data_IF_913015442131
#
_entry.id   IF_913015442131
#
_cell.length_a   1.000
_cell.length_b   1.000
_cell.length_c   1.000
_cell.angle_alpha   90.00
_cell.angle_beta   90.00
_cell.angle_gamma   90.00
#
_symmetry.space_group_name_H-M   'P 1'
#
loop_
_entity.id
_entity.type
_entity.pdbx_description
1 polymer ?
#
# COMPACT_ATOMS: atom_id res chain seq x y z
N UNK A 1 -5.69 -7.81 1.32
CA UNK A 1 -5.27 -6.43 1.13
C UNK A 1 -4.11 -5.76 1.58
N UNK A 2 -4.62 -6.17 3.49
CA UNK A 2 -3.68 -5.77 4.33
C UNK A 2 -2.16 -6.49 4.29
N UNK A 3 -1.72 -7.53 4.74
CA UNK A 3 -1.51 -8.33 4.32
C UNK A 3 0.14 -8.13 3.79
N UNK A 4 -0.12 -8.40 2.63
CA UNK A 4 1.04 -7.92 1.59
C UNK A 4 1.82 -6.43 1.95
N UNK A 5 1.03 -5.09 1.85
CA UNK A 5 1.61 -4.06 2.43
C UNK A 5 2.19 -3.86 3.98
N UNK A 6 1.96 -4.60 5.14
CA UNK A 6 2.84 -4.53 5.92
C UNK A 6 3.80 -5.30 5.73
N UNK A 7 3.76 -6.81 5.21
CA UNK A 7 4.81 -7.52 4.61
C UNK A 7 5.78 -7.08 4.00
N UNK A 8 5.74 -6.04 3.61
CA UNK A 8 6.73 -5.23 3.16
C UNK A 8 7.73 -3.94 3.47
N UNK A 9 7.17 -4.29 5.04
CA UNK A 9 7.64 -3.03 5.89
C UNK A 9 6.93 -1.49 5.93
N UNK A 10 5.36 -1.59 4.88
CA UNK A 10 4.66 0.01 4.81
C UNK A 10 3.63 -0.40 6.28
N UNK A 11 3.23 0.94 6.30
CA UNK A 11 2.55 1.11 7.60
C UNK A 11 1.08 1.23 6.20
N UNK A 12 -0.26 1.15 7.05
CA UNK A 12 -1.48 1.15 5.93
C UNK A 12 -2.54 2.23 6.84
N UNK A 13 -3.25 2.36 5.96
CA UNK A 13 -4.92 3.30 6.77
C UNK A 13 -5.26 2.26 5.71
N UNK A 14 -6.80 1.99 5.97
CA UNK A 14 -7.82 1.13 5.27
C UNK A 14 -8.77 1.54 5.47
N UNK A 15 -9.65 2.07 4.59
CA UNK A 15 -11.15 2.29 4.69
C UNK A 15 -11.60 1.18 4.31
N UNK A 16 -12.82 0.74 5.56
CA UNK A 16 -13.37 0.12 5.78
C UNK A 16 -14.57 0.14 4.79
N UNK A 17 -15.19 -0.90 4.71
CA UNK A 17 -16.79 -0.90 3.30
C UNK A 17 -17.52 -0.26 4.42
N UNK A 18 -17.92 0.95 3.61
CA UNK A 18 -19.25 1.41 4.12
C UNK A 18 -20.54 0.71 3.99
N UNK A 19 -20.82 -0.23 3.64
CA UNK A 19 -21.97 -1.20 3.60
C UNK A 19 -21.50 -1.84 4.49
N UNK A 20 -20.46 -2.55 4.91
CA UNK A 20 -20.37 -3.99 5.89
C UNK A 20 -19.22 -3.58 6.29
N UNK A 21 -18.76 -2.80 7.41
CA UNK A 21 -17.56 -2.19 8.16
C UNK A 21 -17.45 -3.44 9.03
N UNK A 22 -18.41 -3.77 9.70
CA UNK A 22 -18.09 -4.95 10.69
C UNK A 22 -16.99 -5.89 11.08
N UNK A 23 -16.62 -6.53 9.68
CA UNK A 23 -15.83 -7.35 9.29
C UNK A 23 -14.30 -6.70 9.28
N UNK A 24 -13.83 -5.73 8.88
CA UNK A 24 -12.71 -4.99 9.11
C UNK A 24 -12.56 -4.62 10.14
N UNK A 25 -13.51 -4.13 11.78
CA UNK A 25 -12.97 -3.98 12.77
C UNK A 25 -13.15 -4.97 13.23
N UNK A 26 -13.55 -5.90 13.83
CA UNK A 26 -13.53 -6.99 14.12
C UNK A 26 -11.80 -7.55 13.77
N UNK A 27 -11.74 -7.29 12.58
CA UNK A 27 -10.31 -7.76 12.24
C UNK A 27 -9.00 -7.04 12.89
N UNK A 28 -9.54 -5.66 13.69
CA UNK A 28 -8.96 -5.00 14.69
C UNK A 28 -8.54 -5.38 15.60
N UNK A 29 -9.48 -5.82 16.11
CA UNK A 29 -8.79 -6.80 17.74
C UNK A 29 -7.80 -8.11 17.38
N UNK A 30 -8.22 -9.16 15.95
CA UNK A 30 -7.14 -9.53 15.97
C UNK A 30 -5.78 -9.33 15.72
N UNK A 31 -5.75 -7.88 14.85
CA UNK A 31 -4.19 -7.17 15.03
C UNK A 31 -3.81 -6.81 16.54
N UNK A 32 -4.83 -6.56 17.04
CA UNK A 32 -4.43 -6.07 18.54
C UNK A 32 -4.02 -6.87 19.50
N UNK A 33 -4.63 -8.21 19.19
CA UNK A 33 -3.92 -9.39 19.96
C UNK A 33 -2.60 -10.12 19.39
N UNK A 34 -1.94 -9.26 18.07
CA UNK A 34 -1.16 -10.25 17.33
C UNK A 34 0.27 -9.42 17.39
N UNK A 35 0.41 -8.50 18.44
CA UNK A 35 1.42 -7.93 18.78
C UNK A 35 2.10 -7.27 17.98
N UNK A 36 0.80 -6.40 17.06
CA UNK A 36 1.62 -5.46 16.00
C UNK A 36 1.89 -4.21 16.82
N UNK A 37 2.86 -3.55 15.97
CA UNK A 37 3.27 -2.00 16.77
C UNK A 37 2.33 -1.25 16.74
N UNK A 38 2.47 -0.39 17.10
CA UNK A 38 0.90 0.81 17.03
C UNK A 38 0.95 1.23 15.92
N UNK A 39 -0.12 1.91 14.96
CA UNK A 39 0.10 2.71 14.07
C UNK A 39 0.52 1.96 12.61
N UNK A 40 1.07 0.74 12.79
CA UNK A 40 0.63 -0.33 11.59
C UNK A 40 -0.11 -0.68 10.11
N UNK A 41 -1.12 -0.60 11.49
CA UNK A 41 -2.30 -0.67 10.44
C UNK A 41 -3.57 0.00 11.37
N UNK A 42 -4.03 0.81 10.51
CA UNK A 42 -5.08 1.87 11.00
C UNK A 42 -6.32 1.76 10.21
N UNK A 43 -7.57 1.21 10.84
CA UNK A 43 -9.11 1.04 10.25
C UNK A 43 -9.78 2.17 10.51
N UNK A 44 -10.61 3.14 9.39
CA UNK A 44 -11.52 4.03 8.86
C UNK A 44 -12.54 3.29 8.93
N UNK A 45 -13.74 4.18 9.44
CA UNK A 45 -15.38 3.57 9.14
C UNK A 45 -16.28 4.82 9.04
N UNK A 46 -17.18 4.61 8.01
CA UNK A 46 -17.30 5.77 7.68
C UNK A 46 -17.50 5.89 6.03
N UNK A 47 -18.07 6.90 5.76
CA UNK A 47 -18.82 7.71 4.05
C UNK A 47 -17.15 7.37 3.63
N UNK A 48 -17.36 6.53 2.37
CA UNK A 48 -16.08 6.54 1.73
C UNK A 48 -15.65 7.86 1.12
N UNK A 49 -17.05 8.51 0.34
CA UNK A 49 -16.43 9.71 -0.63
C UNK A 49 -15.96 11.32 0.77
N UNK A 50 -16.14 10.77 1.74
CA UNK A 50 -15.45 12.40 2.74
C UNK A 50 -14.48 11.69 3.41
N UNK A 51 -13.73 10.52 3.02
CA UNK A 51 -12.64 10.02 3.98
C UNK A 51 -11.46 10.03 3.01
N UNK A 52 -11.58 9.06 1.33
CA UNK A 52 -11.19 8.78 0.27
C UNK A 52 -10.27 10.12 -0.38
N UNK A 53 -11.03 10.90 -0.70
CA UNK A 53 -10.76 12.53 -1.02
C UNK A 53 -9.43 12.81 -0.17
N UNK A 54 -9.60 13.50 0.95
CA UNK A 54 -8.40 14.00 1.63
C UNK A 54 -7.19 12.73 1.85
N UNK A 55 -7.64 11.63 2.06
CA UNK A 55 -6.67 10.82 1.71
C UNK A 55 -5.68 10.63 0.77
N UNK A 56 -6.09 10.62 -0.80
CA UNK A 56 -5.63 11.27 -1.98
C UNK A 56 -5.77 11.98 -2.22
N UNK A 57 -5.61 13.41 -2.20
CA UNK A 57 -4.90 14.63 -1.84
C UNK A 57 -3.75 14.68 -0.30
N UNK A 58 -3.49 13.65 0.46
CA UNK A 58 -2.64 14.04 1.70
C UNK A 58 -1.19 13.94 1.16
N UNK A 59 -0.37 14.87 1.48
CA UNK A 59 0.82 14.46 1.34
C UNK A 59 1.93 14.19 1.83
N UNK A 60 1.79 13.85 2.91
CA UNK A 60 1.87 12.65 3.63
C UNK A 60 1.61 10.78 3.33
N UNK A 61 0.68 10.95 2.51
CA UNK A 61 0.68 9.18 1.89
C UNK A 61 1.41 9.26 0.81
N UNK A 62 2.09 8.37 0.93
CA UNK A 62 2.82 7.72 -0.27
C UNK A 62 2.31 7.15 -1.89
N UNK A 63 1.14 6.03 -0.90
CA UNK A 63 0.80 5.58 -2.43
C UNK A 63 -1.03 5.33 -1.87
N UNK A 64 -1.73 4.55 -2.90
CA UNK A 64 -3.28 4.77 -2.77
C UNK A 64 -3.67 3.73 -3.51
N UNK A 65 -4.45 2.73 -2.99
CA UNK A 65 -4.81 1.63 -3.06
C UNK A 65 -6.84 1.50 -3.85
N UNK A 66 -7.36 1.84 -5.11
CA UNK A 66 -8.01 2.24 -5.22
C UNK A 66 -9.07 1.14 -5.11
N UNK A 67 -8.95 -0.11 -4.90
CA UNK A 67 -9.77 -1.60 -4.67
C UNK A 67 -10.95 -1.07 -4.21
N UNK A 68 -12.49 -1.18 -4.59
CA UNK A 68 -13.58 -0.85 -4.05
C UNK A 68 -13.99 0.22 -4.64
N UNK A 69 -13.73 1.45 -5.41
CA UNK A 69 -13.71 2.54 -5.84
C UNK A 69 -14.34 1.86 -7.32
N UNK A 70 -15.63 2.51 -8.09
CA UNK A 70 -16.10 2.79 -9.28
C UNK A 70 -14.45 3.28 -10.29
N UNK A 71 -15.26 3.66 -11.33
CA UNK A 71 -14.36 4.43 -12.17
C UNK A 71 -14.40 5.95 -12.10
N UNK A 72 -15.48 6.49 -11.89
CA UNK A 72 -15.74 7.83 -11.85
C UNK A 72 -14.98 8.23 -10.51
N UNK A 73 -15.09 7.12 -9.18
CA UNK A 73 -13.94 7.82 -8.01
C UNK A 73 -13.14 7.85 -8.01
N UNK A 74 -12.49 6.22 -8.70
CA UNK A 74 -10.93 5.85 -9.34
C UNK A 74 -10.46 7.27 -9.61
N UNK A 75 -11.12 7.56 -11.16
CA UNK A 75 -10.21 8.85 -12.11
C UNK A 75 -10.52 10.26 -10.96
N UNK A 76 -11.68 10.55 -10.23
CA UNK A 76 -11.47 11.84 -8.90
C UNK A 76 -10.36 11.33 -7.87
N UNK A 77 -9.78 10.14 -7.36
CA UNK A 77 -9.09 9.78 -6.67
C UNK A 77 -7.52 10.04 -7.14
N UNK A 78 -7.53 9.86 -8.36
CA UNK A 78 -6.01 9.91 -9.41
C UNK A 78 -5.71 11.36 -9.16
N UNK A 79 -6.70 12.12 -9.71
CA UNK A 79 -6.73 13.63 -9.93
C UNK A 79 -6.26 14.35 -8.90
N UNK A 80 -6.57 14.19 -7.53
CA UNK A 80 -6.32 14.74 -6.30
C UNK A 80 -4.96 14.08 -5.42
N UNK A 81 -4.48 12.49 -6.43
CA UNK A 81 -3.31 12.01 -6.08
C UNK A 81 -1.98 12.49 -6.81
N UNK A 82 -2.64 13.33 -7.75
CA UNK A 82 -1.19 14.03 -8.67
C UNK A 82 -0.94 15.22 -8.10
N UNK A 83 -1.36 15.81 -7.50
CA UNK A 83 -0.70 16.83 -6.50
C UNK A 83 0.91 16.82 -6.04
N UNK A 84 0.96 15.80 -5.44
CA UNK A 84 2.43 15.09 -4.74
C UNK A 84 3.22 13.69 -5.78
N UNK A 85 2.18 13.48 -6.53
CA UNK A 85 2.89 12.37 -7.98
C UNK A 85 2.73 11.09 -6.60
N UNK A 86 2.10 10.95 -5.84
CA UNK A 86 1.93 9.82 -5.35
C UNK A 86 1.77 8.58 -6.15
N UNK A 87 2.17 7.08 -5.61
CA UNK A 87 1.45 6.30 -6.51
C UNK A 87 0.15 5.80 -6.27
N UNK A 88 -0.19 5.75 -7.73
CA UNK A 88 -1.60 4.80 -7.89
C UNK A 88 -1.84 3.67 -7.63
N UNK A 89 -2.59 2.64 -7.79
CA UNK A 89 -2.96 1.65 -7.75
C UNK A 89 -4.14 1.25 -8.12
N UNK A 90 -4.59 1.05 -9.44
CA UNK A 90 -6.64 1.16 -9.98
C UNK A 90 -7.25 0.06 -9.07
N UNK A 91 -8.31 0.18 -9.08
CA UNK A 91 -8.78 -1.06 -9.01
C UNK A 91 -9.20 -2.29 -10.44
N UNK A 92 -8.73 -3.21 -9.35
CA UNK A 92 -9.04 -4.14 -10.41
C UNK A 92 -9.45 -5.58 -10.13
N UNK A 93 -9.88 -6.30 -10.68
CA UNK A 93 -11.09 -7.75 -10.14
C UNK A 93 -9.69 -8.82 -9.14
N UNK A 94 -10.14 -9.14 -8.12
CA UNK A 94 -9.41 -9.69 -7.44
C UNK A 94 -10.43 -11.19 -6.89
N UNK A 95 -9.32 -12.63 -7.79
CA UNK A 95 -9.75 -13.45 -7.36
C UNK A 95 -9.57 -14.12 -6.14
N UNK A 96 -10.00 -14.66 -5.17
CA UNK A 96 -9.31 -14.40 -3.59
C UNK A 96 -9.56 -15.71 -3.24
N UNK A 97 -10.08 -16.77 -4.45
CA UNK A 97 -10.06 -18.09 -4.43
C UNK A 97 -8.09 -18.77 -5.08
N UNK A 98 -7.82 -17.96 -5.83
CA UNK A 98 -6.54 -18.45 -6.41
C UNK A 98 -5.49 -18.14 -5.40
N UNK A 99 -4.36 -18.70 -5.55
CA UNK A 99 -3.08 -18.40 -4.89
C UNK A 99 -2.47 -17.53 -5.43
N UNK A 100 -2.32 -16.16 -4.75
CA UNK A 100 -2.17 -14.56 -5.22
C UNK A 100 -0.19 -15.04 -5.63
N UNK A 101 0.07 -14.05 -6.36
CA UNK A 101 1.27 -13.68 -6.69
C UNK A 101 1.81 -12.54 -6.22
N UNK A 102 2.90 -11.77 -6.52
CA UNK A 102 3.96 -11.40 -6.05
C UNK A 102 3.60 -9.38 -6.36
N UNK A 103 2.50 -9.74 -7.41
CA UNK A 103 2.22 -7.98 -7.63
C UNK A 103 1.96 -6.98 -6.95
N UNK A 104 0.93 -7.23 -5.78
CA UNK A 104 0.30 -6.75 -4.49
C UNK A 104 1.57 -6.51 -3.52
N UNK A 105 3.15 -7.26 -3.22
CA UNK A 105 4.24 -7.04 -3.12
C UNK A 105 4.56 -5.65 -3.47
N UNK A 106 4.52 -5.79 -4.69
CA UNK A 106 5.56 -5.11 -5.66
C UNK A 106 5.13 -3.92 -5.86
N UNK A 107 3.86 -3.99 -5.90
CA UNK A 107 2.99 -2.14 -5.47
C UNK A 107 3.48 -1.28 -4.83
N UNK A 108 3.83 -1.59 -3.59
CA UNK A 108 4.31 -0.69 -2.74
C UNK A 108 6.00 -0.77 -2.49
N UNK A 109 6.31 -1.25 -2.73
CA UNK A 109 8.23 -1.13 -2.93
C UNK A 109 8.70 -0.46 -4.10
N UNK A 110 9.78 0.33 -3.51
CA UNK A 110 10.53 1.36 -4.11
C UNK A 110 12.04 1.14 -3.99
N UNK A 111 12.06 0.88 -5.52
CA UNK A 111 13.63 0.12 -6.15
C UNK A 111 14.64 1.39 -5.40
N UNK A 112 15.57 0.97 -4.86
CA UNK A 112 16.68 1.55 -4.10
C UNK A 112 18.30 1.14 -5.06
N UNK A 113 18.62 1.52 -6.01
CA UNK A 113 19.79 0.83 -6.92
C UNK A 113 21.00 1.39 -5.85
N UNK A 114 21.82 0.59 -5.27
CA UNK A 114 22.95 1.46 -4.13
C UNK A 114 24.21 0.63 -5.25
N UNK A 115 24.86 1.61 -5.79
CA UNK A 115 26.22 1.46 -5.92
C UNK A 115 27.89 1.30 -5.21
N UNK A 116 27.82 -0.20 -4.89
CA UNK A 116 29.14 -0.04 -4.06
C UNK A 116 30.48 -0.56 -5.23
N UNK A 117 31.64 0.17 -4.67
CA UNK A 117 32.78 0.30 -5.42
C UNK A 117 32.99 -1.62 -5.15
N UNK A 118 33.39 -2.30 -6.29
CA UNK A 118 33.60 -3.80 -6.48
C UNK A 118 34.82 -3.88 -7.47
N UNK A 119 35.66 -4.15 -6.29
CA UNK A 119 37.46 -4.66 -6.98
C UNK A 119 36.92 -6.08 -8.13
N UNK A 120 36.48 -5.80 -9.16
CA UNK A 120 36.60 -6.76 -10.46
C UNK A 120 38.03 -6.95 -10.25
N UNK A 121 39.59 -7.43 -9.81
CA UNK A 121 39.74 -8.47 -10.49
C UNK A 121 40.52 -8.42 -12.08
N UNK A 122 40.13 -7.46 -12.70
CA UNK A 122 40.52 -7.34 -14.26
C UNK A 122 42.01 -7.96 -14.16
N UNK A 123 41.89 -9.20 -14.99
CA UNK A 123 43.43 -10.25 -15.12
C UNK A 123 44.94 -9.40 -15.42
N UNK A 124 45.01 -8.38 -14.13
CA UNK A 124 46.56 -7.76 -13.93
C UNK A 124 47.00 -7.50 -12.73
N UNK A 125 47.25 -8.78 -11.89
CA UNK A 125 47.82 -8.01 -10.67
C UNK A 125 47.97 -6.71 -10.12
N UNK A 126 46.92 -6.38 -9.11
CA UNK A 126 47.26 -5.39 -8.02
C UNK A 126 46.81 -5.82 -7.10
N UNK A 127 46.90 -5.97 -5.87
CA UNK A 127 46.26 -5.74 -4.78
C UNK A 127 46.85 -4.59 -3.69
N UNK A 128 46.34 -4.24 -3.41
CA UNK A 128 46.47 -3.09 -1.98
C UNK A 128 46.39 -3.78 -1.18
#
# INVERSE_FOLDING_TARGET
>A
MIAPVIATGNTVIVIASEKSPLPALSLGEVLATSDLPGGVVNVLSGKTAEIAAPLAAHQDVNAIDLAGADDELAKELEIAAADNLKRVLRPQPVDYSRTPGTERLTAFLETKTVWHPTGSLGASGSSY
#
